data_IF_203427308093
#
_entry.id   IF_203427308093
#
_cell.length_a   1.000
_cell.length_b   1.000
_cell.length_c   1.000
_cell.angle_alpha   90.00
_cell.angle_beta   90.00
_cell.angle_gamma   90.00
#
_symmetry.space_group_name_H-M   'P 1'
#
loop_
_entity.id
_entity.type
_entity.pdbx_description
1 polymer ?
#
# COMPACT_ATOMS: atom_id res chain seq x y z
N UNK A 1 -28.82 -1.73 13.58
CA UNK A 1 -27.53 -1.71 13.89
C UNK A 1 -26.66 -0.50 13.44
N UNK A 2 -26.61 1.03 14.03
CA UNK A 2 -26.29 2.37 13.91
C UNK A 2 -24.71 2.43 14.11
N UNK A 3 -24.14 1.66 14.86
CA UNK A 3 -22.57 1.52 15.89
C UNK A 3 -21.88 0.77 15.08
N UNK A 4 -20.22 1.09 15.26
CA UNK A 4 -19.66 0.54 15.32
C UNK A 4 -19.06 1.18 14.62
N UNK A 5 -17.68 2.05 15.21
CA UNK A 5 -16.35 1.86 16.04
C UNK A 5 -15.27 1.09 15.39
N UNK A 6 -14.99 1.31 14.06
CA UNK A 6 -13.79 0.49 13.19
C UNK A 6 -12.95 1.64 12.25
N UNK A 7 -13.48 2.54 12.05
CA UNK A 7 -12.61 3.60 11.17
C UNK A 7 -11.56 4.19 11.98
N UNK A 8 -10.91 3.20 12.07
CA UNK A 8 -9.31 3.14 12.13
C UNK A 8 -9.36 2.18 10.61
N UNK A 9 -9.18 3.30 9.46
CA UNK A 9 -8.86 2.99 8.07
C UNK A 9 -7.04 3.27 8.52
N UNK A 10 -6.37 1.70 8.09
CA UNK A 10 -5.42 1.67 8.44
C UNK A 10 -4.72 2.92 7.32
N UNK A 11 -3.91 3.76 7.64
CA UNK A 11 -3.11 4.49 6.86
C UNK A 11 -1.65 4.42 7.37
N UNK A 12 -1.17 5.21 6.27
CA UNK A 12 0.64 4.67 6.41
C UNK A 12 1.20 5.91 5.68
N UNK A 13 2.53 6.05 5.97
CA UNK A 13 3.58 6.73 4.83
C UNK A 13 4.16 5.95 4.19
N UNK A 14 4.59 6.38 2.85
CA UNK A 14 4.98 5.73 2.36
C UNK A 14 5.86 6.81 1.47
N UNK A 15 7.14 6.14 0.28
CA UNK A 15 7.79 6.61 -1.01
C UNK A 15 6.87 5.65 -1.91
N UNK A 16 6.00 6.54 -2.73
CA UNK A 16 5.93 6.36 -3.72
C UNK A 16 6.94 6.89 -5.17
N UNK A 17 6.76 6.04 -6.40
CA UNK A 17 7.24 6.33 -7.48
C UNK A 17 6.71 5.36 -8.99
N UNK A 18 5.92 6.05 -9.63
CA UNK A 18 5.34 5.75 -10.89
C UNK A 18 5.94 4.99 -11.74
N UNK A 19 7.62 4.69 -11.72
CA UNK A 19 8.45 4.22 -12.89
C UNK A 19 9.97 4.47 -12.13
N UNK A 20 10.88 3.61 -12.69
CA UNK A 20 11.89 3.57 -12.33
C UNK A 20 12.97 4.59 -12.21
N UNK A 21 12.56 5.80 -13.30
CA UNK A 21 12.98 7.15 -13.47
C UNK A 21 12.50 8.30 -12.63
N UNK A 22 11.05 8.06 -12.41
CA UNK A 22 10.74 9.14 -11.72
C UNK A 22 11.17 9.56 -10.23
N UNK A 23 10.79 10.58 -9.41
CA UNK A 23 11.26 10.89 -7.87
C UNK A 23 10.06 10.21 -7.20
N UNK A 24 10.79 9.17 -6.30
CA UNK A 24 10.03 8.78 -4.97
C UNK A 24 9.03 10.15 -4.72
N UNK A 25 8.09 10.07 -3.92
CA UNK A 25 7.28 11.38 -3.93
C UNK A 25 6.63 10.68 -2.01
N UNK A 26 6.54 11.70 -1.41
CA UNK A 26 5.62 10.89 0.17
C UNK A 26 4.53 10.97 -0.66
N UNK A 27 3.86 10.03 0.33
CA UNK A 27 2.68 9.73 -0.04
C UNK A 27 1.97 9.26 1.14
N UNK A 28 0.72 9.38 1.27
CA UNK A 28 -0.26 8.66 2.37
C UNK A 28 -0.72 7.39 1.76
N UNK A 29 -0.49 6.03 1.94
CA UNK A 29 -1.24 5.35 1.94
C UNK A 29 -2.52 4.55 2.96
N UNK A 30 -3.65 4.31 2.08
CA UNK A 30 -4.86 3.59 2.97
C UNK A 30 -5.22 2.14 2.54
N UNK A 31 -5.61 1.58 2.98
CA UNK A 31 -6.37 0.61 2.91
C UNK A 31 -8.28 0.41 2.97
N UNK A 32 -8.82 0.59 1.88
CA UNK A 32 -9.88 0.32 1.19
C UNK A 32 -10.67 -1.77 1.20
N UNK A 33 -11.77 -1.56 1.27
CA UNK A 33 -12.30 -3.15 1.07
C UNK A 33 -11.53 -3.77 0.42
N UNK A 34 -11.35 -3.27 -1.03
CA UNK A 34 -10.28 -4.10 -2.34
C UNK A 34 -9.45 -3.64 -2.50
N UNK A 35 -8.84 -2.79 -2.05
CA UNK A 35 -8.05 -1.31 -2.81
C UNK A 35 -7.00 -0.90 -2.07
N UNK A 36 -5.90 -0.92 -2.30
CA UNK A 36 -5.19 -0.25 -1.63
C UNK A 36 -4.77 1.40 -2.58
N UNK A 37 -5.39 2.37 -1.88
CA UNK A 37 -5.18 3.90 -2.45
C UNK A 37 -4.12 4.64 -1.94
N UNK A 38 -3.12 5.22 -3.11
CA UNK A 38 -2.03 5.91 -2.90
C UNK A 38 -2.30 7.36 -3.19
N UNK A 39 -2.02 8.40 -2.13
CA UNK A 39 -2.81 9.88 -2.32
C UNK A 39 -1.34 10.66 -1.79
N UNK A 40 -0.59 11.82 -2.68
CA UNK A 40 -0.12 12.62 -2.18
C UNK A 40 -0.03 12.97 -1.00
N UNK A 41 0.29 13.98 0.10
CA UNK A 41 0.57 14.35 1.18
C UNK A 41 -0.92 15.90 1.16
N UNK A 42 -1.42 16.05 0.32
CA UNK A 42 -2.73 16.77 -0.45
C UNK A 42 -3.94 15.89 -0.42
N UNK A 43 -3.61 14.53 0.14
CA UNK A 43 -5.26 13.21 0.02
C UNK A 43 -5.25 13.35 -1.48
N UNK A 44 -4.75 13.82 -2.61
CA UNK A 44 -4.97 13.77 -4.11
C UNK A 44 -4.64 12.21 -4.65
N UNK A 45 -5.55 11.50 -5.01
CA UNK A 45 -5.32 10.33 -5.51
C UNK A 45 -4.02 10.28 -6.80
N UNK A 46 -3.32 9.28 -6.47
CA UNK A 46 -1.83 8.85 -7.27
C UNK A 46 -1.99 8.03 -7.96
N UNK A 47 -2.66 6.79 -7.78
CA UNK A 47 -3.14 5.55 -7.51
C UNK A 47 -3.90 4.61 -6.80
N UNK A 48 -4.35 3.32 -7.60
CA UNK A 48 -5.10 2.52 -6.94
C UNK A 48 -4.66 1.56 -7.34
N UNK A 49 -4.25 0.71 -6.24
CA UNK A 49 -3.80 -1.11 -6.29
C UNK A 49 -5.14 -1.54 -5.96
N UNK A 50 -4.72 -3.00 -6.73
CA UNK A 50 -6.07 -4.13 -6.40
C UNK A 50 -5.47 -4.91 -5.03
N UNK A 51 -6.02 -4.94 -3.89
CA UNK A 51 -5.17 -5.68 -2.95
C UNK A 51 -4.62 -7.22 -3.37
N UNK A 52 -5.41 -7.73 -4.19
CA UNK A 52 -5.78 -9.02 -5.04
C UNK A 52 -4.21 -9.47 -5.69
N UNK A 53 -3.69 -7.95 -6.55
CA UNK A 53 -2.90 -7.82 -7.26
C UNK A 53 -1.65 -7.18 -6.93
N UNK A 54 -1.29 -7.26 -5.47
CA UNK A 54 -0.27 -6.03 -4.90
C UNK A 54 0.90 -7.89 -4.75
N UNK A 55 1.88 -7.12 -5.26
CA UNK A 55 3.31 -8.34 -4.72
C UNK A 55 4.54 -7.65 -4.11
N UNK A 56 4.76 -8.24 -2.99
CA UNK A 56 6.27 -7.77 -2.35
C UNK A 56 7.12 -8.19 -3.06
N UNK A 57 8.44 -7.56 -3.53
CA UNK A 57 9.54 -7.23 -4.10
C UNK A 57 10.95 -8.22 -3.33
N UNK A 58 10.58 -7.49 -1.75
CA UNK A 58 11.70 -8.01 -0.84
C UNK A 58 11.24 -8.80 -0.10
N UNK A 59 10.50 -9.58 0.38
CA UNK A 59 9.91 -10.25 1.63
C UNK A 59 11.34 -10.60 2.89
N UNK A 60 10.71 -9.85 3.91
CA UNK A 60 11.54 -10.22 4.68
C UNK A 60 12.58 -9.19 5.19
N UNK A 61 12.69 -8.34 4.01
CA UNK A 61 13.71 -7.22 4.11
C UNK A 61 12.51 -5.73 4.09
N UNK A 62 13.37 -4.69 4.34
CA UNK A 62 12.91 -3.19 5.23
C UNK A 62 13.96 -2.38 4.09
N UNK A 63 13.29 -1.40 3.58
CA UNK A 63 11.78 -1.17 3.58
C UNK A 63 11.03 -1.70 2.72
N UNK A 64 10.17 -2.10 2.67
CA UNK A 64 9.00 -3.00 2.35
C UNK A 64 8.85 -2.32 1.20
N UNK A 65 8.88 -3.69 0.07
CA UNK A 65 8.53 -2.70 -1.50
C UNK A 65 7.93 -3.55 -2.02
N UNK A 66 6.40 -3.02 -2.57
CA UNK A 66 5.57 -3.25 -3.10
C UNK A 66 5.26 -2.86 -4.24
N UNK A 67 4.88 -3.82 -5.46
CA UNK A 67 4.14 -3.12 -6.77
C UNK A 67 3.06 -3.64 -6.94
N UNK A 68 2.31 -3.20 -8.16
CA UNK A 68 1.13 -3.95 -8.65
C UNK A 68 1.84 -5.44 -9.51
N UNK A 69 0.62 -6.58 -9.48
CA UNK A 69 0.99 -7.35 -10.85
C UNK A 69 1.14 -7.10 -11.86
N UNK A 70 1.96 -7.33 -13.02
CA UNK A 70 2.08 -6.78 -14.34
C UNK A 70 2.89 -5.24 -14.46
N UNK A 71 3.25 -4.56 -13.51
CA UNK A 71 3.83 -3.46 -13.46
C UNK A 71 5.03 -2.96 -12.36
N UNK A 72 5.93 -3.57 -12.12
CA UNK A 72 7.50 -3.70 -11.52
C UNK A 72 7.78 -2.49 -11.43
N UNK A 73 7.48 -1.55 -12.39
CA UNK A 73 8.36 0.16 -12.54
C UNK A 73 7.67 0.61 -11.51
N UNK A 74 6.60 0.66 -11.18
CA UNK A 74 5.81 1.04 -10.26
C UNK A 74 6.00 0.42 -9.04
N UNK A 75 6.29 1.35 -7.91
CA UNK A 75 6.29 1.26 -6.48
C UNK A 75 6.35 1.69 -5.43
N UNK A 76 5.66 1.09 -4.43
CA UNK A 76 5.76 1.94 -2.61
C UNK A 76 6.73 0.85 -2.22
N UNK A 77 7.35 2.01 -1.34
CA UNK A 77 7.95 1.50 -0.29
C UNK A 77 7.40 2.01 1.39
N UNK A 78 7.23 0.83 1.84
CA UNK A 78 7.02 1.22 3.28
C UNK A 78 7.95 0.87 4.72
N UNK A 79 8.41 1.61 5.33
CA UNK A 79 9.16 1.33 6.21
C UNK A 79 8.97 0.70 7.40
N UNK A 80 9.86 0.28 8.06
CA UNK A 80 9.67 -0.79 9.27
C UNK A 80 8.80 -0.22 10.15
N UNK A 81 8.60 1.31 10.80
CA UNK A 81 7.51 1.97 11.43
C UNK A 81 6.30 1.59 10.93
N UNK A 82 6.20 1.44 9.53
CA UNK A 82 4.20 1.34 9.30
C UNK A 82 4.42 -0.36 9.29
N UNK A 83 5.22 -1.26 10.29
CA UNK A 83 4.63 -2.40 10.37
C UNK A 83 3.31 -2.76 10.55
N UNK A 84 2.19 -2.01 10.58
CA UNK A 84 0.54 -2.55 11.24
C UNK A 84 0.17 -2.47 9.62
N UNK A 85 0.64 -1.54 8.91
CA UNK A 85 0.35 -1.61 7.46
C UNK A 85 0.73 -2.72 6.57
N UNK A 86 2.04 -3.02 7.14
CA UNK A 86 2.78 -3.71 5.99
C UNK A 86 1.71 -5.45 6.31
N UNK A 87 1.76 -5.69 7.96
CA UNK A 87 0.90 -6.64 8.21
C UNK A 87 -0.31 -6.99 7.33
N UNK A 88 -1.35 -5.23 7.58
CA UNK A 88 -2.48 -5.62 7.11
C UNK A 88 -2.51 -6.14 5.27
N UNK A 89 -1.59 -5.56 4.71
CA UNK A 89 -1.38 -5.77 3.48
C UNK A 89 -0.93 -7.37 3.28
N UNK A 90 -0.33 -7.56 3.63
CA UNK A 90 0.42 -9.45 4.09
C UNK A 90 -0.60 -10.03 3.67
N UNK A 91 -1.75 -9.88 4.93
CA UNK A 91 -3.04 -10.48 5.59
C UNK A 91 -3.87 -10.59 4.27
N UNK A 92 -4.20 -9.25 3.77
CA UNK A 92 -5.31 -9.23 2.78
C UNK A 92 -5.26 -10.23 1.09
N UNK A 93 -3.70 -9.79 1.22
CA UNK A 93 -3.08 -10.47 0.07
C UNK A 93 -3.31 -12.25 0.31
N UNK A 94 -2.63 -12.84 1.39
CA UNK A 94 -3.63 -13.80 1.55
C UNK A 94 -5.12 -14.44 1.62
N UNK A 95 -5.77 -13.54 2.16
CA UNK A 95 -7.37 -13.55 2.30
C UNK A 95 -7.68 -14.00 0.96
N UNK A 96 -7.29 -12.87 -0.16
CA UNK A 96 -7.95 -12.98 -1.41
C UNK A 96 -7.27 -13.97 -2.32
N UNK A 97 -6.17 -14.49 -2.07
CA UNK A 97 -5.86 -15.53 -3.17
C UNK A 97 -6.28 -16.82 -2.81
N UNK A 98 -7.27 -17.04 -1.36
CA UNK A 98 -7.64 -18.29 -1.42
C UNK A 98 -9.20 -18.36 -2.12
#
# INVERSE_FOLDING_TARGET
MTALDKYQRIEALGLWRADNVSQRKDVLISIGETTLLISDMQEQPLAHWSLAAIERANPGNFPAIYHPDGDHEESLELNYSEKEMIEAIEKLRTVIAR
#
